data_IF_750205130717
#
_entry.id   IF_750205130717
#
_cell.length_a   1.000
_cell.length_b   1.000
_cell.length_c   1.000
_cell.angle_alpha   90.00
_cell.angle_beta   90.00
_cell.angle_gamma   90.00
#
_symmetry.space_group_name_H-M   'P 1'
#
loop_
_entity.id
_entity.type
_entity.pdbx_description
1 polymer ?
#
# COMPACT_ATOMS: atom_id res chain seq x y z
N UNK A 1 -32.39 35.11 13.14
CA UNK A 1 -32.25 33.84 13.17
C UNK A 1 -30.98 33.25 12.37
N UNK A 2 -29.82 32.83 13.04
CA UNK A 2 -28.48 32.64 12.63
C UNK A 2 -28.05 31.22 13.12
N UNK A 3 -28.77 30.49 13.06
CA UNK A 3 -29.13 28.89 13.92
C UNK A 3 -28.27 27.97 13.16
N UNK A 4 -27.59 28.11 11.64
CA UNK A 4 -27.19 27.37 10.37
C UNK A 4 -25.80 27.25 10.46
N UNK A 5 -25.01 28.55 11.09
CA UNK A 5 -23.39 28.72 10.85
C UNK A 5 -22.88 28.02 12.54
N UNK A 6 -23.52 28.25 13.42
CA UNK A 6 -23.08 27.36 14.80
C UNK A 6 -22.59 25.87 14.33
N UNK A 7 -24.09 25.37 14.04
CA UNK A 7 -24.22 23.65 14.23
C UNK A 7 -23.01 23.30 12.84
N UNK A 8 -22.72 23.93 11.76
CA UNK A 8 -21.80 23.53 10.80
C UNK A 8 -20.20 23.81 11.08
N UNK A 9 -20.24 25.38 11.99
CA UNK A 9 -18.74 25.09 12.81
C UNK A 9 -18.34 24.24 13.85
N UNK A 10 -19.47 23.74 14.52
CA UNK A 10 -18.99 22.79 15.34
C UNK A 10 -18.73 21.22 14.46
N UNK A 11 -19.73 20.73 13.24
CA UNK A 11 -19.50 19.96 12.57
C UNK A 11 -17.82 19.69 12.18
N UNK A 12 -17.87 20.85 11.65
CA UNK A 12 -16.31 21.20 11.07
C UNK A 12 -15.20 20.65 12.31
N UNK A 13 -15.16 21.11 13.62
CA UNK A 13 -14.43 21.07 14.20
C UNK A 13 -14.18 19.40 14.67
N UNK A 14 -15.21 19.02 14.85
CA UNK A 14 -15.62 17.21 15.39
C UNK A 14 -15.06 16.65 13.58
N UNK A 15 -14.86 17.08 12.69
CA UNK A 15 -13.94 16.38 11.60
C UNK A 15 -12.44 16.85 11.78
N UNK A 16 -12.17 18.07 12.05
CA UNK A 16 -10.77 18.23 12.42
C UNK A 16 -10.32 17.21 13.33
N UNK A 17 -11.25 17.17 14.47
CA UNK A 17 -10.42 16.56 15.69
C UNK A 17 -10.89 15.22 15.35
N UNK A 18 -11.27 14.40 14.23
CA UNK A 18 -11.18 13.32 13.77
C UNK A 18 -9.53 12.90 12.76
N UNK A 19 -9.67 13.98 11.90
CA UNK A 19 -8.12 13.81 10.92
C UNK A 19 -7.05 14.48 11.99
N UNK A 20 -6.81 15.00 13.17
CA UNK A 20 -5.76 14.91 14.45
C UNK A 20 -5.53 13.65 14.92
N UNK A 21 -6.77 12.72 15.50
CA UNK A 21 -6.96 11.44 15.32
C UNK A 21 -6.17 10.32 14.67
N UNK A 22 -6.36 10.72 13.07
CA UNK A 22 -6.03 9.89 12.09
C UNK A 22 -4.24 10.04 12.02
N UNK A 23 -4.06 11.04 12.02
CA UNK A 23 -2.54 12.00 11.90
C UNK A 23 -1.80 11.07 13.05
N UNK A 24 -1.94 10.96 14.35
CA UNK A 24 -1.55 10.84 15.14
C UNK A 24 -1.14 9.27 15.25
N UNK A 25 -2.38 8.61 14.97
CA UNK A 25 -2.51 7.00 14.77
C UNK A 25 -1.22 6.29 13.21
N UNK A 26 -1.08 7.27 12.58
CA UNK A 26 -0.42 6.98 11.07
C UNK A 26 0.93 7.84 10.56
N UNK A 27 1.65 7.25 11.42
CA UNK A 27 3.19 7.66 11.25
C UNK A 27 3.79 8.18 10.10
N UNK A 28 3.21 7.58 8.88
CA UNK A 28 3.54 7.13 7.71
C UNK A 28 3.10 8.32 7.10
N UNK A 29 2.08 9.07 7.27
CA UNK A 29 1.18 10.21 6.49
C UNK A 29 0.92 11.57 7.50
N UNK A 30 0.92 12.25 6.69
CA UNK A 30 0.58 13.55 7.03
C UNK A 30 -0.94 13.59 6.86
N UNK A 31 -1.89 13.87 7.74
CA UNK A 31 -3.13 13.53 7.90
C UNK A 31 -3.80 15.36 8.08
N UNK A 32 -4.65 15.77 7.28
CA UNK A 32 -5.73 16.91 7.81
C UNK A 32 -6.82 16.84 6.97
N UNK A 33 -7.69 18.47 8.01
CA UNK A 33 -8.98 17.87 7.12
C UNK A 33 -9.63 19.89 6.59
N UNK A 34 -9.77 19.93 5.71
CA UNK A 34 -10.07 20.92 4.83
C UNK A 34 -11.27 21.98 5.13
N UNK A 35 -11.18 22.77 5.97
CA UNK A 35 -12.82 22.99 6.31
C UNK A 35 -13.63 23.56 5.15
N UNK A 36 -12.81 24.56 4.24
CA UNK A 36 -13.56 25.09 2.94
C UNK A 36 -13.67 24.21 1.65
N UNK A 37 -13.03 23.04 1.92
CA UNK A 37 -13.90 21.78 0.50
C UNK A 37 -14.30 20.92 1.27
N UNK A 38 -14.36 20.58 3.26
CA UNK A 38 -14.78 19.67 3.22
C UNK A 38 -14.22 17.83 2.88
N UNK A 39 -12.75 18.07 2.88
CA UNK A 39 -12.40 16.93 2.79
C UNK A 39 -11.43 16.82 3.33
N UNK A 40 -11.23 15.18 3.86
CA UNK A 40 -10.22 14.61 4.12
C UNK A 40 -8.61 14.19 3.29
N UNK A 41 -7.39 14.97 3.85
CA UNK A 41 -6.46 14.58 3.11
C UNK A 41 -5.45 13.55 3.50
N UNK A 42 -4.32 13.29 3.00
CA UNK A 42 -3.48 12.47 3.18
C UNK A 42 -2.28 12.52 2.38
N UNK A 43 -1.29 12.88 2.84
CA UNK A 43 0.08 13.11 2.08
C UNK A 43 1.25 11.87 2.76
N UNK A 44 1.86 11.16 1.78
CA UNK A 44 2.82 10.32 2.11
C UNK A 44 4.03 10.88 2.19
N UNK A 45 4.87 10.53 3.41
CA UNK A 45 5.67 10.85 4.24
C UNK A 45 6.92 10.37 3.38
N UNK A 46 6.91 8.85 2.74
CA UNK A 46 7.88 8.27 2.56
C UNK A 46 8.05 8.71 0.95
N UNK A 47 6.85 9.24 0.73
CA UNK A 47 6.84 8.84 -1.16
C UNK A 47 7.79 10.17 -1.61
N UNK A 48 8.98 10.42 -1.30
CA UNK A 48 10.09 11.82 -2.09
C UNK A 48 9.75 12.19 -3.60
N UNK A 49 9.80 11.23 -4.21
CA UNK A 49 9.82 10.75 -5.84
C UNK A 49 8.35 11.54 -6.11
N UNK A 50 7.55 10.49 -6.32
CA UNK A 50 6.33 11.07 -6.07
C UNK A 50 5.33 10.97 -5.26
N UNK A 51 4.76 12.56 -4.90
CA UNK A 51 4.40 12.52 -3.81
C UNK A 51 2.53 12.08 -3.35
N UNK A 52 2.55 11.18 -2.83
CA UNK A 52 1.10 10.34 -2.83
C UNK A 52 0.16 11.37 -1.91
N UNK A 53 -0.74 12.08 -2.74
CA UNK A 53 -1.56 12.68 -1.99
C UNK A 53 -3.49 12.52 -1.95
N UNK A 54 -3.79 11.94 -1.33
CA UNK A 54 -4.67 11.19 -0.96
C UNK A 54 -5.65 12.14 -0.79
N UNK A 55 -7.61 12.39 -1.72
CA UNK A 55 -8.33 12.89 -0.76
C UNK A 55 -9.84 12.48 -0.56
N UNK A 56 -10.49 12.96 0.24
CA UNK A 56 -11.69 12.13 0.38
C UNK A 56 -12.94 13.06 1.34
N UNK A 57 -14.16 12.87 1.06
CA UNK A 57 -15.26 13.35 2.09
C UNK A 57 -15.22 12.55 3.63
N UNK A 58 -14.73 11.57 3.90
CA UNK A 58 -14.58 10.73 4.86
C UNK A 58 -13.40 10.09 5.38
N UNK A 59 -13.39 9.74 6.91
CA UNK A 59 -11.58 9.09 7.17
C UNK A 59 -12.23 8.00 6.92
N UNK A 60 -13.39 7.34 6.99
CA UNK A 60 -13.18 5.51 6.58
C UNK A 60 -12.55 5.93 5.45
N UNK A 61 -12.88 6.46 4.67
CA UNK A 61 -12.29 5.99 2.82
C UNK A 61 -11.26 6.19 3.08
N UNK A 62 -10.69 7.69 2.98
CA UNK A 62 -8.94 7.78 3.44
C UNK A 62 -8.21 6.77 3.75
N UNK A 63 -8.82 6.39 5.28
CA UNK A 63 -7.93 5.10 5.65
C UNK A 63 -7.95 3.88 4.43
N UNK A 64 -8.83 3.50 3.55
CA UNK A 64 -8.84 2.80 2.89
C UNK A 64 -8.09 2.90 1.78
N UNK A 65 -7.67 3.82 1.10
CA UNK A 65 -6.94 4.57 0.03
C UNK A 65 -5.58 4.58 0.76
N UNK A 66 -5.25 5.06 2.22
CA UNK A 66 -3.85 5.08 2.50
C UNK A 66 -3.69 3.83 2.07
N UNK A 67 -4.27 2.48 3.11
CA UNK A 67 -3.60 0.90 3.00
C UNK A 67 -3.75 0.53 1.48
N UNK A 68 -4.79 0.80 0.54
CA UNK A 68 -4.43 0.95 -0.88
C UNK A 68 -3.40 1.07 -1.66
N UNK A 69 -2.78 2.59 -1.10
CA UNK A 69 -1.41 3.19 -1.55
C UNK A 69 -0.23 2.84 -1.09
N UNK A 70 -0.58 2.56 -0.21
CA UNK A 70 0.90 0.78 0.67
C UNK A 70 1.15 0.12 0.07
N UNK A 71 0.14 -0.41 -0.51
CA UNK A 71 0.38 -2.05 -0.47
C UNK A 71 1.06 -2.28 -2.06
N UNK A 72 1.02 -1.39 -3.00
CA UNK A 72 2.10 -1.87 -4.12
C UNK A 72 3.47 -0.90 -3.42
N UNK A 73 3.74 -0.50 -2.69
CA UNK A 73 5.07 -0.22 -1.78
C UNK A 73 5.56 -1.14 -0.55
N UNK A 74 5.01 -2.27 -0.09
CA UNK A 74 5.48 -3.26 0.82
C UNK A 74 6.55 -3.42 -0.39
N UNK A 75 7.60 -3.33 0.45
CA UNK A 75 9.07 -4.34 0.41
C UNK A 75 8.70 -5.57 -0.36
N UNK A 76 8.98 -5.71 -1.73
CA UNK A 76 9.21 -7.39 -1.88
C UNK A 76 9.10 -8.43 -0.64
N UNK A 77 8.05 -9.02 -0.61
CA UNK A 77 8.35 -9.97 0.96
C UNK A 77 9.29 -10.49 0.31
N UNK A 78 10.87 -10.77 0.52
CA UNK A 78 11.55 -11.71 0.17
C UNK A 78 11.49 -12.99 0.50
N UNK A 79 10.59 -13.99 -0.40
CA UNK A 79 10.02 -15.11 -0.31
C UNK A 79 11.64 -15.78 0.39
N UNK A 80 11.54 -15.77 2.01
CA UNK A 80 12.56 -16.30 2.48
C UNK A 80 12.80 -18.31 1.20
N UNK A 81 13.79 -17.72 0.87
CA UNK A 81 14.48 -18.91 0.28
C UNK A 81 15.15 -19.56 1.54
N UNK A 82 15.56 -21.11 1.72
CA UNK A 82 15.32 -22.00 0.58
C UNK A 82 14.28 -23.30 1.01
N UNK A 83 13.22 -23.50 0.43
CA UNK A 83 12.79 -24.22 0.56
C UNK A 83 12.81 -25.49 -0.57
N UNK A 84 13.95 -26.39 -0.79
CA UNK A 84 13.94 -27.68 -1.15
C UNK A 84 13.20 -28.09 -2.26
N UNK A 85 14.16 -28.47 -3.23
CA UNK A 85 13.00 -28.57 -4.45
C UNK A 85 12.66 -30.33 -4.03
N UNK A 86 11.33 -30.50 -4.56
CA UNK A 86 10.65 -31.87 -4.31
C UNK A 86 11.74 -33.03 -4.93
N UNK A 87 12.18 -33.80 -4.59
CA UNK A 87 13.10 -34.70 -5.06
C UNK A 87 12.02 -35.57 -6.17
N UNK A 88 12.09 -35.31 -7.40
CA UNK A 88 11.52 -36.44 -8.22
C UNK A 88 12.38 -37.59 -8.52
N UNK A 89 12.41 -38.76 -8.13
CA UNK A 89 12.83 -39.71 -8.65
C UNK A 89 12.25 -40.05 -9.91
N UNK A 90 12.92 -39.53 -11.06
CA UNK A 90 12.74 -39.70 -12.98
C UNK A 90 14.16 -40.32 -13.54
N UNK A 91 14.73 -40.80 -13.23
CA UNK A 91 15.94 -41.20 -14.68
C UNK A 91 15.67 -42.38 -14.88
N UNK A 92 15.14 -42.75 -16.03
CA UNK A 92 16.27 -43.64 -16.73
C UNK A 92 16.73 -42.53 -18.01
N UNK A 93 18.28 -42.46 -18.05
CA UNK A 93 18.96 -43.15 -19.16
C UNK A 93 18.85 -42.22 -20.46
N UNK A 94 19.21 -41.40 -20.64
CA UNK A 94 19.91 -41.11 -21.99
C UNK A 94 21.14 -41.56 -22.29
N UNK A 95 21.65 -42.18 -22.31
CA UNK A 95 23.30 -43.14 -22.54
C UNK A 95 23.50 -42.95 -23.70
N UNK A 96 23.93 -41.57 -24.21
CA UNK A 96 24.65 -41.09 -25.44
C UNK A 96 26.19 -41.92 -25.46
N UNK A 97 26.13 -42.89 -26.40
CA UNK A 97 26.85 -43.06 -27.25
C UNK A 97 27.09 -42.41 -28.54
N UNK A 98 28.03 -41.86 -28.64
CA UNK A 98 29.04 -41.48 -29.36
C UNK A 98 30.00 -42.31 -29.71
N UNK A 99 30.32 -42.90 -30.70
CA UNK A 99 31.66 -43.65 -31.58
C UNK A 99 31.18 -44.16 -32.56
N UNK A 100 32.03 -43.12 -33.21
CA UNK A 100 32.54 -43.45 -35.17
C UNK A 100 33.63 -44.09 -34.70
N UNK A 101 34.22 -44.49 -36.00
CA UNK A 101 33.90 -45.17 -36.88
C UNK A 101 34.77 -46.34 -37.20
N UNK A 102 34.61 -47.45 -38.47
CA UNK A 102 35.52 -47.61 -39.19
C UNK A 102 35.76 -48.63 -39.93
N UNK A 103 35.95 -48.68 -41.08
CA UNK A 103 35.87 -49.19 -42.50
C UNK A 103 35.98 -51.44 -42.23
N UNK A 104 35.47 -51.94 -42.73
CA UNK A 104 35.82 -52.76 -44.11
C UNK A 104 34.78 -53.59 -45.02
#
# INVERSE_FOLDING_TARGET
MTGGATTRRVWDQEQRARAERLDRSESAWAIWYGVGSRRFYAAALWALAEPVLLQTRTAGELRALMRAAESPYAPPKSPRGPGRPPHSPGAPTNRRLVRDPVER
#
